data_IF_590216459048
#
_entry.id   IF_590216459048
#
_cell.length_a   1.000
_cell.length_b   1.000
_cell.length_c   1.000
_cell.angle_alpha   90.00
_cell.angle_beta   90.00
_cell.angle_gamma   90.00
#
_symmetry.space_group_name_H-M   'P 1'
#
loop_
_entity.id
_entity.type
_entity.pdbx_description
1 polymer ?
#
# COMPACT_ATOMS: atom_id res chain seq x y z
N UNK A 1 -23.47 6.73 -3.11
CA UNK A 1 -23.24 7.62 -1.47
C UNK A 1 -21.58 6.73 -1.16
N UNK A 2 -20.27 6.88 -1.00
CA UNK A 2 -19.48 6.31 -0.21
C UNK A 2 -19.73 5.73 1.04
N UNK A 3 -18.64 4.93 1.43
CA UNK A 3 -19.23 3.94 2.48
C UNK A 3 -18.89 5.18 3.57
N UNK A 4 -19.28 4.98 4.84
CA UNK A 4 -19.36 5.67 6.01
C UNK A 4 -17.99 5.54 6.75
N UNK A 5 -17.54 6.83 6.93
CA UNK A 5 -15.89 6.86 7.39
C UNK A 5 -16.20 5.65 8.81
N UNK A 6 -14.51 5.07 8.33
CA UNK A 6 -14.20 4.00 9.75
C UNK A 6 -14.66 4.87 10.91
N UNK A 7 -15.68 4.52 11.85
CA UNK A 7 -15.71 4.75 13.82
C UNK A 7 -14.27 4.69 14.03
N UNK A 8 -13.69 5.18 14.11
CA UNK A 8 -11.97 5.35 14.70
C UNK A 8 -11.31 6.28 14.55
N UNK A 9 -10.78 7.23 15.13
CA UNK A 9 -9.49 8.18 15.31
C UNK A 9 -8.28 8.00 14.01
N UNK A 10 -8.44 6.80 13.07
CA UNK A 10 -7.04 6.72 11.88
C UNK A 10 -8.32 6.55 10.54
N UNK A 11 -7.98 7.81 9.23
CA UNK A 11 -7.93 7.78 7.96
C UNK A 11 -7.81 6.10 7.70
N UNK A 12 -8.50 5.72 6.80
CA UNK A 12 -8.76 4.37 6.46
C UNK A 12 -8.62 4.61 4.28
N UNK A 13 -7.73 4.15 3.81
CA UNK A 13 -7.54 3.89 2.87
C UNK A 13 -7.92 2.94 2.17
N UNK A 14 -8.97 2.78 1.34
CA UNK A 14 -9.90 1.66 0.51
C UNK A 14 -8.80 1.38 -0.98
N UNK A 15 -7.58 0.43 -1.25
CA UNK A 15 -7.84 0.13 -2.34
C UNK A 15 -8.32 -0.83 -2.70
N UNK A 16 -8.86 -0.04 -3.77
CA UNK A 16 -10.06 -1.54 -4.61
C UNK A 16 -8.94 -1.57 -5.82
N UNK A 17 -8.21 -3.25 -6.16
CA UNK A 17 -7.86 -3.54 -7.66
C UNK A 17 -8.76 -2.83 -8.36
N UNK A 18 -8.30 -3.10 -9.83
CA UNK A 18 -8.61 -2.54 -10.89
C UNK A 18 -9.54 -4.25 -11.22
N UNK A 19 -10.84 -4.26 -11.60
CA UNK A 19 -12.32 -5.57 -11.93
C UNK A 19 -10.83 -6.62 -12.25
N UNK A 20 -10.58 -5.84 -13.67
CA UNK A 20 -9.42 -7.49 -13.74
C UNK A 20 -8.51 -7.95 -12.84
N UNK A 21 -8.22 -7.49 -12.13
CA UNK A 21 -7.28 -7.95 -11.46
C UNK A 21 -7.81 -8.66 -9.88
N UNK A 22 -8.70 -8.30 -10.02
CA UNK A 22 -10.02 -8.73 -8.89
C UNK A 22 -10.25 -10.33 -9.50
N UNK A 23 -10.76 -9.88 -10.63
CA UNK A 23 -11.35 -11.48 -11.52
C UNK A 23 -10.06 -12.24 -11.76
N UNK A 24 -9.12 -11.88 -12.47
CA UNK A 24 -7.45 -12.86 -12.81
C UNK A 24 -7.03 -13.82 -11.43
N UNK A 25 -7.10 -12.55 -10.71
CA UNK A 25 -5.88 -13.02 -9.41
C UNK A 25 -4.31 -13.01 -9.71
N UNK A 26 -4.16 -12.38 -10.60
CA UNK A 26 -2.86 -12.29 -11.33
C UNK A 26 -2.45 -11.10 -10.55
N UNK A 27 -1.29 -11.04 -9.91
CA UNK A 27 -0.26 -9.83 -9.74
C UNK A 27 0.77 -9.72 -9.75
N UNK A 28 1.62 -8.93 -10.40
CA UNK A 28 2.90 -8.69 -10.49
C UNK A 28 4.27 -8.81 -9.38
N UNK A 29 5.12 -8.72 -9.45
CA UNK A 29 5.89 -8.25 -8.25
C UNK A 29 6.16 -6.90 -7.81
N UNK A 30 6.11 -6.00 -9.28
CA UNK A 30 5.94 -4.84 -9.20
C UNK A 30 4.80 -4.10 -8.30
N UNK A 31 3.36 -4.31 -8.51
CA UNK A 31 2.65 -4.20 -8.41
C UNK A 31 2.35 -4.47 -6.61
N UNK A 32 2.60 -5.67 -6.18
CA UNK A 32 2.68 -5.77 -4.65
C UNK A 32 3.84 -4.85 -3.78
N UNK A 33 4.98 -5.21 -4.54
CA UNK A 33 5.76 -4.05 -4.28
C UNK A 33 5.16 -2.83 -3.87
N UNK A 34 4.52 -2.46 -4.76
CA UNK A 34 3.65 -0.91 -4.81
C UNK A 34 2.77 -0.92 -3.15
N UNK A 35 2.16 -2.03 -3.22
CA UNK A 35 1.05 -2.00 -2.47
C UNK A 35 1.66 -1.83 -1.05
N UNK A 36 2.82 -2.89 -0.72
CA UNK A 36 3.49 -2.27 0.50
C UNK A 36 4.06 -1.16 0.51
N UNK A 37 4.87 -0.56 -0.31
CA UNK A 37 4.97 0.82 0.01
C UNK A 37 3.88 1.65 0.75
N UNK A 38 2.50 1.70 -0.05
CA UNK A 38 1.39 2.41 0.02
C UNK A 38 0.31 2.14 1.47
N UNK A 39 0.83 0.77 1.58
CA UNK A 39 0.17 0.07 2.92
C UNK A 39 1.27 0.45 4.09
N UNK A 40 2.41 0.94 3.76
CA UNK A 40 3.57 1.69 4.73
C UNK A 40 3.34 3.36 4.70
N UNK A 41 2.56 3.43 3.82
CA UNK A 41 2.92 5.39 3.66
C UNK A 41 1.88 5.94 5.00
N UNK A 42 0.97 5.68 5.70
CA UNK A 42 0.79 5.92 6.79
C UNK A 42 1.45 6.30 7.86
N UNK A 43 2.36 5.47 8.34
CA UNK A 43 3.41 5.24 9.25
C UNK A 43 4.36 6.30 8.72
N UNK A 44 4.79 6.16 7.72
CA UNK A 44 5.84 6.76 7.35
C UNK A 44 5.30 8.35 7.11
N UNK A 45 4.07 9.29 6.62
CA UNK A 45 4.05 10.09 6.67
C UNK A 45 3.86 10.74 8.12
N UNK A 46 3.27 10.07 8.75
CA UNK A 46 3.21 10.60 10.47
C UNK A 46 4.53 10.77 10.93
N UNK A 47 5.68 10.10 10.31
CA UNK A 47 7.34 10.02 11.07
C UNK A 47 7.90 11.13 10.57
N UNK A 48 7.20 11.28 9.10
CA UNK A 48 7.81 12.38 8.48
C UNK A 48 7.51 13.73 8.98
N UNK A 49 6.32 13.81 9.66
CA UNK A 49 5.43 15.39 10.09
C UNK A 49 5.83 15.41 11.29
N UNK A 50 5.52 14.54 12.36
CA UNK A 50 5.54 14.33 13.84
C UNK A 50 6.61 13.96 14.01
N UNK A 51 7.64 12.70 13.55
CA UNK A 51 8.86 12.57 14.16
C UNK A 51 8.34 10.84 14.59
N UNK A 52 9.80 10.19 14.87
CA UNK A 52 9.80 9.15 14.55
C UNK A 52 8.66 8.52 16.34
N UNK A 53 9.47 9.01 17.71
CA UNK A 53 8.51 9.00 18.58
C UNK A 53 6.79 9.39 18.89
N UNK A 54 6.58 10.24 18.03
CA UNK A 54 5.11 10.73 18.26
C UNK A 54 4.59 9.61 16.91
N UNK A 55 4.79 9.03 16.24
CA UNK A 55 4.35 7.44 15.24
C UNK A 55 3.22 6.98 16.37
N UNK A 56 1.64 6.83 15.97
CA UNK A 56 0.67 6.37 16.45
C UNK A 56 0.56 4.61 16.00
N UNK A 57 -0.13 4.27 16.75
CA UNK A 57 -0.83 2.68 16.57
C UNK A 57 -1.73 3.19 15.79
N UNK A 58 -2.29 3.81 14.79
CA UNK A 58 -3.21 4.00 13.61
C UNK A 58 -3.25 2.88 12.52
N UNK A 59 -1.58 2.81 11.99
CA UNK A 59 -1.17 2.10 11.03
C UNK A 59 -0.86 0.81 11.33
N UNK A 60 -1.53 0.10 12.63
CA UNK A 60 -1.52 -1.39 12.78
C UNK A 60 -2.14 -2.01 11.92
N UNK A 61 -3.11 -1.95 11.43
CA UNK A 61 -4.26 -2.82 10.44
C UNK A 61 -3.02 -2.55 8.95
N UNK A 62 -2.54 -1.97 9.00
CA UNK A 62 -1.28 -1.41 7.23
C UNK A 62 -0.39 -2.54 7.58
N UNK A 63 0.38 -2.41 8.77
CA UNK A 63 1.66 -2.99 9.34
C UNK A 63 1.11 -4.71 9.11
N UNK A 64 -0.01 -4.88 9.41
CA UNK A 64 -0.89 -6.35 9.71
C UNK A 64 -0.79 -6.91 8.29
N UNK A 65 -1.36 -6.12 7.37
CA UNK A 65 -1.53 -6.58 5.64
C UNK A 65 -0.27 -6.40 5.03
N UNK A 66 0.55 -5.61 5.47
CA UNK A 66 1.95 -5.58 4.42
C UNK A 66 2.82 -6.68 5.42
N UNK A 67 2.53 -7.76 6.46
CA UNK A 67 3.34 -8.72 7.03
C UNK A 67 2.65 -9.92 5.32
N UNK A 68 1.02 -9.80 5.81
CA UNK A 68 1.01 -10.90 5.38
C UNK A 68 0.80 -10.91 3.57
N UNK A 69 1.06 -9.38 2.92
CA UNK A 69 1.58 -9.42 1.55
C UNK A 69 3.18 -9.91 1.03
N UNK A 70 3.77 -9.36 2.52
CA UNK A 70 5.19 -9.69 1.72
C UNK A 70 5.79 -11.34 2.74
N UNK A 71 4.94 -11.84 3.41
CA UNK A 71 5.26 -13.34 3.65
C UNK A 71 4.80 -13.88 2.44
N UNK A 72 3.58 -13.65 1.71
CA UNK A 72 2.82 -14.77 0.66
C UNK A 72 3.50 -14.61 -0.48
N UNK A 73 4.60 -12.72 -1.05
CA UNK A 73 5.28 -12.69 -1.72
C UNK A 73 6.44 -13.76 -2.13
N UNK A 74 7.46 -14.26 -0.55
CA UNK A 74 8.48 -14.72 -0.04
C UNK A 74 7.91 -16.15 -0.80
N UNK A 75 7.10 -16.63 0.41
CA UNK A 75 6.72 -18.27 0.69
C UNK A 75 5.70 -18.92 -0.02
N UNK A 76 5.05 -18.03 -0.61
CA UNK A 76 3.86 -19.11 -1.89
C UNK A 76 4.21 -18.34 -3.13
N UNK A 77 4.01 -16.94 -3.26
CA UNK A 77 4.50 -16.70 -4.81
C UNK A 77 5.93 -17.15 -5.57
N UNK A 78 6.71 -17.10 -4.56
CA UNK A 78 8.22 -17.04 -5.13
C UNK A 78 8.52 -16.04 -5.68
N UNK A 79 8.51 -14.87 -5.01
CA UNK A 79 9.32 -13.97 -5.54
C UNK A 79 10.71 -13.64 -5.02
N UNK A 80 11.17 -14.42 -4.27
CA UNK A 80 12.72 -14.54 -3.72
C UNK A 80 13.31 -15.77 -4.65
N UNK A 81 12.97 -16.26 -5.47
CA UNK A 81 13.63 -16.81 -6.50
C UNK A 81 15.09 -17.58 -6.08
N UNK A 82 16.03 -16.62 -6.00
CA UNK A 82 17.33 -16.08 -5.73
C UNK A 82 17.98 -16.68 -4.62
N UNK A 83 17.00 -17.17 -3.49
CA UNK A 83 17.52 -17.12 -2.42
C UNK A 83 16.94 -18.44 -1.97
N UNK A 84 15.89 -18.53 -2.17
CA UNK A 84 14.95 -20.00 -1.20
C UNK A 84 14.01 -20.73 -2.74
N UNK A 85 14.65 -20.27 -3.75
CA UNK A 85 14.27 -21.19 -4.87
C UNK A 85 12.92 -21.21 -5.44
N UNK A 86 12.12 -21.04 -7.06
CA UNK A 86 10.98 -21.49 -7.17
C UNK A 86 9.86 -22.20 -7.10
N UNK A 87 9.96 -22.01 -5.57
CA UNK A 87 9.14 -23.14 -4.82
C UNK A 87 8.11 -22.07 -4.03
N UNK A 88 7.00 -23.30 -3.83
CA UNK A 88 5.84 -22.65 -2.40
C UNK A 88 6.48 -23.71 -1.05
N UNK A 89 6.56 -22.90 -0.53
CA UNK A 89 6.85 -23.36 1.09
C UNK A 89 5.49 -23.48 1.63
N UNK A 90 4.96 -22.76 1.50
CA UNK A 90 3.38 -22.11 2.41
C UNK A 90 2.30 -22.25 1.51
N UNK A 91 1.72 -23.02 2.03
CA UNK A 91 -0.06 -23.21 1.04
C UNK A 91 -0.88 -22.26 1.80
N UNK A 92 -1.67 -21.80 0.67
CA UNK A 92 -2.39 -20.44 0.62
C UNK A 92 -3.10 -20.48 1.97
N UNK A 93 -3.73 -21.58 2.62
CA UNK A 93 -4.68 -21.46 3.67
C UNK A 93 -3.47 -21.47 5.36
N UNK A 94 -2.39 -21.64 5.07
CA UNK A 94 -1.35 -21.18 5.49
C UNK A 94 -0.94 -23.02 6.05
N UNK A 95 -0.01 -23.13 6.83
CA UNK A 95 0.45 -24.50 7.73
C UNK A 95 -1.03 -25.35 8.14
N UNK A 96 -2.11 -25.29 7.70
CA UNK A 96 -3.10 -26.52 8.01
C UNK A 96 -2.91 -27.84 8.37
N UNK A 97 -3.09 -28.47 9.46
CA UNK A 97 -2.16 -29.77 9.37
C UNK A 97 -2.14 -30.87 8.28
N UNK A 98 -2.37 -31.09 7.33
CA UNK A 98 -2.27 -31.50 6.24
C UNK A 98 -1.71 -31.32 5.11
N UNK A 99 -1.07 -30.03 5.18
CA UNK A 99 -0.44 -29.40 4.22
C UNK A 99 1.52 -30.08 4.35
N UNK A 100 2.20 -29.31 3.52
CA UNK A 100 3.43 -29.86 3.29
C UNK A 100 4.13 -29.84 4.39
N UNK A 101 5.30 -30.48 5.39
CA UNK A 101 5.86 -30.11 6.69
C UNK A 101 6.32 -28.81 6.41
N UNK A 102 6.06 -27.53 7.29
CA UNK A 102 6.27 -26.22 7.00
C UNK A 102 7.88 -26.44 6.68
N UNK A 103 8.79 -25.58 6.51
CA UNK A 103 9.63 -24.87 6.11
C UNK A 103 11.10 -25.35 6.71
N UNK A 104 11.79 -25.88 6.73
CA UNK A 104 12.95 -26.68 7.57
C UNK A 104 13.38 -24.80 8.48
N UNK A 105 13.79 -25.41 9.62
CA UNK A 105 14.09 -23.91 10.24
C UNK A 105 15.23 -23.03 9.76
N UNK A 106 15.97 -23.09 9.04
CA UNK A 106 17.09 -22.77 8.31
C UNK A 106 16.09 -22.14 7.08
N UNK A 107 15.39 -22.60 6.51
CA UNK A 107 14.27 -22.03 5.15
C UNK A 107 13.96 -20.81 6.21
N UNK A 108 12.99 -20.82 7.05
CA UNK A 108 12.29 -20.21 7.63
C UNK A 108 13.36 -18.76 7.99
N UNK A 109 14.37 -19.41 8.52
CA UNK A 109 15.36 -17.63 8.55
C UNK A 109 15.58 -17.12 7.53
N UNK A 110 15.29 -17.84 6.94
CA UNK A 110 15.61 -17.36 5.29
C UNK A 110 14.52 -16.46 4.65
N UNK A 111 13.24 -16.42 4.75
CA UNK A 111 11.86 -16.28 4.66
C UNK A 111 12.07 -15.09 5.47
N UNK A 112 11.98 -14.68 6.75
CA UNK A 112 12.25 -14.03 7.40
C UNK A 112 12.87 -12.88 6.91
N UNK A 113 14.52 -13.58 6.74
CA UNK A 113 15.33 -12.15 6.26
C UNK A 113 14.49 -11.85 4.94
N UNK A 114 14.09 -12.34 4.05
CA UNK A 114 14.21 -11.82 2.82
C UNK A 114 12.27 -10.95 2.83
N UNK A 115 11.67 -11.06 4.17
CA UNK A 115 10.55 -10.57 4.25
C UNK A 115 10.78 -9.02 4.85
N UNK A 116 12.01 -9.02 5.59
CA UNK A 116 12.01 -8.11 6.13
C UNK A 116 13.05 -6.81 4.92
N UNK A 117 13.77 -7.81 4.15
CA UNK A 117 14.68 -6.40 3.25
C UNK A 117 13.46 -6.29 2.25
N UNK A 118 12.15 -6.95 1.80
CA UNK A 118 10.72 -6.81 0.94
C UNK A 118 10.27 -5.59 1.83
N UNK A 119 10.59 -5.56 3.04
CA UNK A 119 9.51 -4.74 3.84
C UNK A 119 10.37 -2.92 3.93
N UNK A 120 11.46 -3.60 4.19
CA UNK A 120 12.74 -2.07 4.32
C UNK A 120 12.67 -1.42 2.85
N UNK A 121 12.83 -1.85 1.90
CA UNK A 121 12.57 -1.56 0.39
C UNK A 121 11.65 -0.51 0.21
N UNK A 122 10.17 -1.60 0.43
CA UNK A 122 8.89 -0.78 0.43
C UNK A 122 8.81 0.52 1.34
N UNK A 123 9.60 0.29 2.51
CA UNK A 123 9.36 1.66 3.75
C UNK A 123 10.18 2.74 3.02
N UNK A 124 11.33 2.12 2.41
CA UNK A 124 12.63 3.87 1.51
C UNK A 124 11.45 3.71 0.72
N UNK A 125 10.82 3.39 -0.40
CA UNK A 125 9.87 3.73 -1.73
C UNK A 125 9.19 4.72 -1.04
N UNK A 126 8.83 4.23 0.02
CA UNK A 126 7.27 5.11 0.84
C UNK A 126 8.15 6.35 1.20
N UNK A 127 9.06 6.31 1.70
CA UNK A 127 9.36 7.42 2.49
C UNK A 127 10.33 8.68 1.71
N UNK A 128 10.67 8.01 0.73
CA UNK A 128 11.32 8.96 -0.62
C UNK A 128 10.49 9.32 -1.26
N UNK A 129 9.34 8.75 -1.45
CA UNK A 129 8.52 9.57 -2.98
C UNK A 129 7.72 10.65 -1.19
N UNK A 130 7.31 10.54 -0.22
CA UNK A 130 6.71 11.15 0.88
C UNK A 130 7.91 12.38 0.78
N UNK A 131 8.60 12.70 1.02
CA UNK A 131 9.93 13.07 0.95
C UNK A 131 10.27 14.12 -0.14
N UNK A 132 10.22 13.25 -1.51
CA UNK A 132 10.40 14.28 -2.65
C UNK A 132 8.97 15.06 -2.85
N UNK A 133 7.54 15.08 -2.42
CA UNK A 133 6.49 15.39 -2.48
C UNK A 133 5.62 16.56 -1.13
N UNK A 134 6.80 16.86 -0.44
CA UNK A 134 6.49 17.03 1.30
C UNK A 134 5.84 17.97 0.68
N UNK A 135 5.75 19.41 0.34
CA UNK A 135 4.60 20.45 -0.27
C UNK A 135 3.22 19.79 -0.27
N UNK A 136 3.05 18.88 -1.63
CA UNK A 136 1.99 18.15 -1.91
C UNK A 136 1.61 17.81 -0.58
N UNK A 137 1.89 16.67 0.53
CA UNK A 137 1.31 16.26 1.91
C UNK A 137 1.22 17.19 2.56
N UNK A 138 1.73 18.48 2.38
CA UNK A 138 1.41 19.44 3.57
C UNK A 138 0.14 20.01 3.38
N UNK A 139 -0.07 20.31 1.99
CA UNK A 139 -1.25 21.20 1.50
C UNK A 139 -2.31 20.00 0.76
N UNK A 140 -2.29 18.84 1.14
CA UNK A 140 -3.58 17.69 1.29
C UNK A 140 -3.77 17.52 2.79
N UNK A 141 -2.71 17.95 3.51
CA UNK A 141 -3.20 17.71 4.91
C UNK A 141 -3.90 18.55 5.33
N UNK A 142 -3.74 19.64 5.20
CA UNK A 142 -4.14 21.01 5.84
C UNK A 142 -5.95 21.20 4.62
N UNK A 143 -5.65 20.49 3.85
CA UNK A 143 -7.34 20.53 2.86
C UNK A 143 -8.17 19.20 3.57
N UNK A 144 -7.65 18.43 4.27
CA UNK A 144 -8.51 17.75 4.62
C UNK A 144 -8.50 17.78 6.64
N UNK A 145 -7.84 18.53 7.13
CA UNK A 145 -8.45 20.01 8.55
C UNK A 145 -9.44 20.41 8.34
N UNK A 146 -9.26 21.07 6.66
CA UNK A 146 -10.51 21.98 6.69
C UNK A 146 -12.05 21.42 6.20
N UNK A 147 -12.07 20.65 5.36
CA UNK A 147 -12.92 19.69 4.93
C UNK A 147 -13.19 18.28 5.33
N UNK A 148 -12.49 17.77 5.89
CA UNK A 148 -12.63 16.41 6.11
C UNK A 148 -12.24 15.17 5.11
N UNK A 149 -12.70 15.66 3.58
CA UNK A 149 -12.76 14.51 2.60
C UNK A 149 -12.10 15.50 1.42
N UNK A 150 -11.25 14.89 0.53
CA UNK A 150 -11.17 15.69 -0.72
C UNK A 150 -11.37 13.95 -1.62
N UNK A 151 -11.66 15.03 -2.23
CA UNK A 151 -12.41 13.82 -3.87
C UNK A 151 -11.20 13.23 -4.80
N UNK A 152 -11.33 12.65 -5.72
CA UNK A 152 -10.60 12.55 -6.56
C UNK A 152 -10.35 13.85 -7.61
N UNK A 153 -10.95 14.36 -7.76
CA UNK A 153 -10.26 15.51 -8.80
C UNK A 153 -10.01 16.24 -7.83
N UNK A 154 -10.70 16.80 -7.08
CA UNK A 154 -9.58 17.66 -5.71
C UNK A 154 -7.87 16.94 -5.81
N UNK A 155 -8.06 15.70 -5.35
CA UNK A 155 -6.49 15.05 -5.24
C UNK A 155 -5.91 14.94 -6.64
N UNK A 156 -6.75 14.92 -8.06
CA UNK A 156 -5.78 14.66 -9.26
C UNK A 156 -5.09 16.63 -9.51
N UNK A 157 -6.36 17.32 -9.13
CA UNK A 157 -5.98 18.76 -9.26
C UNK A 157 -4.35 19.32 -8.62
N UNK A 158 -4.42 18.64 -6.91
CA UNK A 158 -3.18 19.00 -6.16
C UNK A 158 -2.43 18.11 -6.60
N UNK A 159 -2.19 17.23 -7.28
CA UNK A 159 -1.02 15.82 -7.80
C UNK A 159 -0.50 17.02 -8.99
N UNK A 160 -1.66 17.49 -10.00
CA UNK A 160 -1.05 18.61 -11.14
C UNK A 160 -0.23 19.39 -10.78
N UNK A 161 -0.45 20.30 -9.85
CA UNK A 161 0.15 21.15 -9.35
C UNK A 161 1.52 20.86 -9.11
N UNK A 162 1.91 19.91 -7.92
CA UNK A 162 3.10 19.43 -8.11
C UNK A 162 4.18 18.67 -8.91
N UNK A 163 3.10 17.64 -9.52
CA UNK A 163 3.95 16.64 -10.48
C UNK A 163 3.04 16.41 -11.64
N UNK A 164 2.82 18.09 -12.49
CA UNK A 164 1.82 17.86 -13.82
C UNK A 164 2.62 16.49 -14.69
N UNK A 165 3.73 16.19 -14.57
CA UNK A 165 4.21 14.62 -15.12
C UNK A 165 3.38 13.01 -15.16
N UNK A 166 2.53 13.14 -13.90
CA UNK A 166 2.13 12.20 -12.92
C UNK A 166 0.92 12.07 -13.42
N UNK A 167 0.01 12.86 -13.90
CA UNK A 167 -1.50 12.86 -14.00
C UNK A 167 -2.09 12.39 -15.85
N UNK A 168 -2.72 12.11 -15.73
CA UNK A 168 -3.67 11.82 -16.89
C UNK A 168 -4.74 12.87 -17.11
N UNK A 169 -4.40 13.62 -17.65
CA UNK A 169 -5.45 14.84 -17.72
C UNK A 169 -6.71 14.27 -18.72
N UNK A 170 -6.57 13.26 -19.32
CA UNK A 170 -8.41 12.33 -20.31
C UNK A 170 -9.56 12.25 -19.12
N UNK A 171 -8.71 11.28 -17.87
CA UNK A 171 -9.21 11.04 -16.39
C UNK A 171 -9.51 11.89 -15.78
N UNK A 172 -8.92 12.94 -15.85
CA UNK A 172 -9.51 14.28 -14.69
C UNK A 172 -10.69 14.88 -15.77
N UNK A 173 -10.87 14.69 -16.74
CA UNK A 173 -12.14 14.89 -17.72
C UNK A 173 -13.28 14.05 -17.74
N UNK A 174 -12.75 13.23 -18.08
CA UNK A 174 -13.86 12.02 -17.60
C UNK A 174 -14.29 11.98 -16.11
N UNK A 175 -13.81 12.36 -15.31
CA UNK A 175 -14.35 11.94 -13.77
C UNK A 175 -15.14 13.41 -13.66
N UNK A 176 -14.80 14.72 -14.79
CA UNK A 176 -15.69 15.73 -14.21
C UNK A 176 -17.21 15.53 -14.92
N UNK A 177 -16.82 14.76 -16.11
CA UNK A 177 -18.27 14.65 -17.22
C UNK A 177 -19.14 13.87 -16.37
N UNK A 178 -18.61 12.83 -15.21
CA UNK A 178 -19.24 11.65 -15.29
C UNK A 178 -19.88 12.46 -13.25
N UNK A 179 -19.38 13.24 -12.97
CA UNK A 179 -20.17 14.45 -11.94
C UNK A 179 -20.79 14.81 -12.23
N UNK A 180 -20.96 15.73 -13.13
CA UNK A 180 -21.62 16.59 -13.94
C UNK A 180 -23.12 16.11 -14.43
N UNK A 181 -22.87 14.72 -14.47
CA UNK A 181 -23.62 14.21 -14.88
C UNK A 181 -24.35 13.16 -13.74
N UNK A 182 -23.77 13.14 -12.58
CA UNK A 182 -24.84 12.43 -11.37
C UNK A 182 -24.91 13.75 -10.27
N UNK A 183 -24.79 14.70 -10.78
CA UNK A 183 -25.03 15.78 -10.12
C UNK A 183 -26.60 16.65 -10.54
#
# INVERSE_FOLDING_TARGET
PPPPPPRGGGGFTLFTPTEERLESGLYSKRYLEGQLAVALGGRVAEEIIFGEEEVTTGASNDLQQVRNIARRMVAQWGYSMNKIGAVAWESPDGNGGFGPQGASPDTEKVIDAEVKELVAKAYRVAKETLVANRELLEELTEMLIDQETVDFIEMQELVKKYRPEMVDEAKIAEARDEAAVKA
#
